data_IF_531596804310
#
_entry.id   IF_531596804310
#
_cell.length_a   1.000
_cell.length_b   1.000
_cell.length_c   1.000
_cell.angle_alpha   90.00
_cell.angle_beta   90.00
_cell.angle_gamma   90.00
#
_symmetry.space_group_name_H-M   'P 1'
#
loop_
_entity.id
_entity.type
_entity.pdbx_description
1 polymer ?
#
# COMPACT_ATOMS: atom_id res chain seq x y z
N UNK A 1 -7.11 -7.43 19.13
CA UNK A 1 -5.38 -7.72 18.73
C UNK A 1 -5.03 -6.40 19.19
N UNK A 2 -4.02 -5.93 19.09
CA UNK A 2 -2.89 -4.60 19.38
C UNK A 2 -2.04 -4.56 18.48
N UNK A 3 -1.60 -3.43 17.99
CA UNK A 3 -0.57 -2.67 16.86
C UNK A 3 0.13 -2.34 18.58
N UNK A 4 1.46 -2.74 18.47
CA UNK A 4 2.40 -1.86 19.78
C UNK A 4 3.47 -1.40 18.53
N UNK A 5 3.56 -1.08 18.08
CA UNK A 5 4.78 -0.07 16.98
C UNK A 5 4.59 -0.12 15.73
N UNK A 6 4.39 0.98 15.14
CA UNK A 6 5.09 0.70 13.53
C UNK A 6 6.22 1.67 13.40
N UNK A 7 7.11 1.35 12.66
CA UNK A 7 8.35 2.47 11.50
C UNK A 7 8.12 1.90 10.20
N UNK A 8 8.22 3.01 9.48
CA UNK A 8 8.44 3.26 8.17
C UNK A 8 9.98 3.13 7.80
N UNK A 9 10.05 2.09 6.99
CA UNK A 9 11.27 0.98 6.73
C UNK A 9 12.13 1.58 5.32
N UNK A 10 11.39 2.63 4.33
CA UNK A 10 11.69 2.89 3.15
C UNK A 10 11.44 4.34 2.67
N UNK A 11 11.88 4.97 1.84
CA UNK A 11 11.51 7.00 1.71
C UNK A 11 10.08 6.22 0.89
N UNK A 12 8.94 7.21 0.55
CA UNK A 12 8.03 7.10 -0.25
C UNK A 12 8.22 7.19 -1.81
N UNK A 13 7.67 6.15 -2.79
CA UNK A 13 7.51 5.70 -4.07
C UNK A 13 6.68 6.47 -4.71
N UNK A 14 6.97 6.48 -5.60
CA UNK A 14 5.49 7.41 -7.14
C UNK A 14 5.73 5.93 -8.07
N UNK A 15 4.99 5.45 -7.89
CA UNK A 15 4.14 4.49 -9.20
C UNK A 15 3.29 5.19 -10.00
N UNK A 16 3.95 5.35 -11.43
CA UNK A 16 2.99 6.27 -12.08
C UNK A 16 2.34 5.59 -13.21
N UNK A 17 0.86 5.53 -13.21
CA UNK A 17 0.56 4.93 -14.81
C UNK A 17 0.28 5.93 -15.78
N UNK A 18 0.15 5.09 -17.14
CA UNK A 18 -0.21 6.23 -18.37
C UNK A 18 -1.67 6.46 -17.99
N UNK A 19 -1.48 8.01 -18.33
CA UNK A 19 -3.11 8.83 -18.18
C UNK A 19 -4.08 7.98 -18.84
N UNK A 20 -4.14 7.55 -20.02
CA UNK A 20 -5.27 6.46 -20.45
C UNK A 20 -5.85 5.45 -19.45
N UNK A 21 -5.63 5.27 -18.40
CA UNK A 21 -5.73 4.44 -17.24
C UNK A 21 -6.37 5.11 -16.28
N UNK A 22 -5.57 6.26 -15.73
CA UNK A 22 -5.99 6.92 -14.71
C UNK A 22 -7.53 7.52 -14.80
N UNK A 23 -8.36 7.67 -15.86
CA UNK A 23 -9.22 8.11 -15.64
C UNK A 23 -10.58 6.89 -15.66
N UNK A 24 -10.12 5.84 -16.13
CA UNK A 24 -11.26 4.48 -15.13
C UNK A 24 -11.58 4.45 -13.64
N UNK A 25 -11.03 5.31 -12.90
CA UNK A 25 -11.54 5.28 -11.49
C UNK A 25 -11.15 3.72 -10.99
N UNK A 26 -10.04 2.88 -11.19
CA UNK A 26 -9.80 1.88 -10.86
C UNK A 26 -8.49 2.07 -10.23
N UNK A 27 -8.57 1.60 -8.97
CA UNK A 27 -7.24 1.70 -8.08
C UNK A 27 -6.13 0.81 -8.73
N UNK A 28 -6.44 -0.44 -9.52
CA UNK A 28 -5.13 -1.02 -9.73
C UNK A 28 -4.67 -0.64 -11.07
N UNK A 29 -4.92 0.07 -12.08
CA UNK A 29 -4.32 1.29 -13.15
C UNK A 29 -4.17 3.13 -12.97
N UNK A 30 -4.32 2.80 -11.46
CA UNK A 30 -4.43 4.65 -10.75
C UNK A 30 -3.00 4.66 -10.16
N UNK A 31 -2.35 5.98 -11.12
CA UNK A 31 -0.99 6.41 -10.01
C UNK A 31 -1.01 6.13 -8.08
N UNK A 32 -0.06 5.77 -7.61
CA UNK A 32 -0.28 6.03 -6.24
C UNK A 32 1.36 5.97 -5.65
N UNK A 33 1.51 7.07 -4.52
CA UNK A 33 2.36 7.02 -3.46
C UNK A 33 2.23 5.67 -2.49
N UNK A 34 3.29 5.13 -2.80
CA UNK A 34 4.04 3.78 -1.77
C UNK A 34 4.75 3.80 -0.99
N UNK A 35 4.79 3.34 0.34
CA UNK A 35 5.43 3.18 1.46
C UNK A 35 5.21 2.27 2.16
N UNK A 36 6.69 1.55 2.77
CA UNK A 36 6.70 0.53 3.39
C UNK A 36 7.03 0.48 4.62
N UNK A 37 6.36 -0.27 5.57
CA UNK A 37 6.40 -0.11 7.02
C UNK A 37 6.86 -1.50 7.54
N UNK A 38 7.42 -1.41 8.86
CA UNK A 38 7.05 -2.85 9.88
C UNK A 38 6.18 -2.54 10.90
N UNK A 39 5.43 -3.16 11.12
CA UNK A 39 4.50 -3.06 12.66
C UNK A 39 4.51 -4.24 13.82
N UNK A 40 4.94 -3.79 14.60
CA UNK A 40 4.68 -5.28 16.18
C UNK A 40 3.10 -5.08 16.46
N UNK A 41 2.43 -6.40 16.73
CA UNK A 41 1.31 -6.64 17.00
C UNK A 41 1.07 -7.99 17.99
N UNK A 42 0.52 -7.50 18.84
CA UNK A 42 -0.47 -8.96 19.93
C UNK A 42 -1.18 -8.83 19.34
N UNK A 43 -1.41 -10.39 19.62
CA UNK A 43 -2.61 -11.41 19.30
C UNK A 43 -2.48 -12.36 20.45
N UNK A 44 -3.51 -12.10 21.31
CA UNK A 44 -3.25 -12.66 22.87
C UNK A 44 -2.18 -12.53 23.49
N UNK A 45 -1.56 -13.87 23.83
CA UNK A 45 -0.64 -13.36 24.77
C UNK A 45 0.57 -13.52 23.60
N UNK A 46 1.07 -13.70 22.64
CA UNK A 46 2.21 -13.70 21.32
C UNK A 46 2.02 -12.06 20.77
N UNK A 47 2.99 -11.99 21.05
CA UNK A 47 3.78 -10.78 19.94
C UNK A 47 4.45 -11.34 18.60
N UNK A 48 4.15 -10.45 17.92
CA UNK A 48 4.67 -10.77 16.42
C UNK A 48 5.04 -9.42 15.76
N UNK A 49 6.04 -9.65 14.63
CA UNK A 49 5.78 -8.42 13.96
C UNK A 49 5.44 -8.65 12.65
N UNK A 50 5.29 -7.89 11.80
CA UNK A 50 4.30 -8.08 10.24
C UNK A 50 5.36 -6.36 9.54
N UNK A 51 5.19 -7.03 8.06
CA UNK A 51 5.40 -6.46 7.33
C UNK A 51 4.12 -5.66 6.21
N UNK A 52 4.01 -4.12 5.82
CA UNK A 52 2.82 -3.86 5.26
C UNK A 52 3.16 -2.61 4.19
N UNK A 53 2.76 -1.86 3.20
CA UNK A 53 2.67 -1.00 2.57
C UNK A 53 1.33 -0.41 3.02
N UNK A 54 1.64 1.06 2.80
CA UNK A 54 0.10 2.29 2.58
C UNK A 54 0.82 2.48 1.51
N UNK A 55 -0.67 2.94 0.84
CA UNK A 55 -0.58 3.66 -0.93
C UNK A 55 -1.77 4.37 -0.71
N UNK A 56 -1.25 5.35 -1.28
CA UNK A 56 -2.43 6.93 -1.63
C UNK A 56 -2.23 7.20 -3.46
N UNK A 57 -3.33 7.00 -3.35
CA UNK A 57 -3.99 7.16 -4.45
C UNK A 57 -4.43 8.67 -5.03
N UNK A 58 -3.51 9.72 -5.84
CA UNK A 58 -3.97 11.08 -5.40
C UNK A 58 -5.19 11.34 -6.43
N UNK A 59 -5.71 10.76 -7.58
CA UNK A 59 -6.80 10.88 -7.96
C UNK A 59 -7.84 10.68 -7.32
N UNK A 60 -7.93 9.68 -6.56
CA UNK A 60 -9.28 9.03 -5.91
C UNK A 60 -8.83 9.54 -4.40
N UNK A 61 -8.07 10.23 -3.60
CA UNK A 61 -8.08 11.22 -2.46
C UNK A 61 -7.87 9.93 -1.81
N UNK A 62 -8.00 8.36 -2.04
CA UNK A 62 -8.07 7.15 -0.88
C UNK A 62 -6.80 6.32 -0.63
N UNK A 63 -6.80 6.24 0.63
CA UNK A 63 -5.30 5.41 1.16
C UNK A 63 -5.99 4.09 1.34
N UNK A 64 -4.79 3.24 1.27
CA UNK A 64 -5.05 1.80 1.06
C UNK A 64 -4.07 0.84 1.89
N UNK A 65 -4.41 0.20 2.75
CA UNK A 65 -3.11 -0.85 3.86
C UNK A 65 -3.17 -2.00 2.69
N UNK A 66 -1.47 -2.94 2.13
CA UNK A 66 -1.32 -3.71 1.62
C UNK A 66 -0.37 -4.77 2.30
N UNK A 67 -0.46 -5.93 2.71
CA UNK A 67 0.06 -7.16 3.47
C UNK A 67 0.25 -7.93 2.51
N UNK A 68 1.70 -7.65 2.03
CA UNK A 68 2.45 -8.71 0.86
C UNK A 68 2.28 -10.29 1.47
N UNK A 69 2.39 -10.54 2.67
CA UNK A 69 2.59 -11.91 2.92
C UNK A 69 1.20 -12.21 4.17
N UNK A 70 1.02 -13.26 3.82
CA UNK A 70 0.00 -14.00 4.36
C UNK A 70 0.63 -13.95 6.21
N UNK A 71 -0.46 -13.68 6.92
CA UNK A 71 0.09 -13.80 8.25
C UNK A 71 -0.91 -15.08 8.61
N UNK A 72 -0.28 -15.76 9.41
CA UNK A 72 -0.46 -16.96 10.38
C UNK A 72 -1.41 -16.62 10.95
N UNK A 73 -2.57 -17.58 11.15
CA UNK A 73 -3.54 -17.58 11.72
C UNK A 73 -4.74 -16.41 11.61
N UNK A 74 -5.19 -15.84 10.91
CA UNK A 74 -5.66 -14.38 10.02
C UNK A 74 -6.17 -14.48 8.95
N UNK A 75 -7.55 -15.16 9.17
CA UNK A 75 -8.33 -15.42 7.97
C UNK A 75 -9.30 -14.14 7.73
N UNK A 76 -9.75 -13.89 7.05
CA UNK A 76 -9.89 -12.73 5.89
C UNK A 76 -10.55 -11.72 6.89
N UNK A 77 -11.74 -12.13 7.54
CA UNK A 77 -12.67 -10.25 8.78
C UNK A 77 -11.37 -10.06 9.60
N UNK A 78 -10.39 -10.81 9.96
CA UNK A 78 -9.02 -10.42 10.99
C UNK A 78 -7.94 -9.38 10.08
N UNK A 79 -7.54 -9.76 8.32
CA UNK A 79 -6.88 -9.06 7.91
C UNK A 79 -7.89 -7.54 7.64
N UNK A 80 -9.12 -7.85 6.86
CA UNK A 80 -9.27 -6.51 7.34
C UNK A 80 -9.75 -5.62 8.25
N UNK A 81 -9.88 -6.39 9.69
CA UNK A 81 -9.91 -5.59 10.84
C UNK A 81 -8.18 -4.56 11.17
N UNK A 82 -7.18 -5.95 10.96
CA UNK A 82 -5.84 -5.55 11.26
C UNK A 82 -5.92 -4.18 9.96
N UNK A 83 -5.65 -4.12 8.65
CA UNK A 83 -6.17 -3.27 7.92
C UNK A 83 -6.36 -2.00 7.89
N UNK A 84 -7.77 -1.56 8.86
CA UNK A 84 -8.52 -0.88 9.15
C UNK A 84 -7.41 0.02 10.40
N UNK A 85 -7.17 -1.11 11.43
CA UNK A 85 -6.33 -0.44 12.35
C UNK A 85 -4.73 0.15 12.01
N UNK A 86 -4.46 -0.19 11.03
CA UNK A 86 -3.19 0.15 10.31
C UNK A 86 -3.24 0.95 9.89
N UNK A 87 -4.51 1.49 8.99
CA UNK A 87 -4.42 2.55 8.10
C UNK A 87 -4.40 3.61 8.96
N UNK A 88 -5.75 3.34 10.20
CA UNK A 88 -5.84 5.19 11.30
C UNK A 88 -4.40 5.16 11.66
N UNK A 89 -3.53 4.61 12.09
CA UNK A 89 -2.37 4.81 12.55
C UNK A 89 -1.40 5.54 11.76
N UNK A 90 -1.65 4.92 10.26
CA UNK A 90 -0.28 5.31 9.63
C UNK A 90 -0.62 6.06 8.87
N UNK A 91 -1.74 6.91 8.56
CA UNK A 91 -2.45 7.30 7.37
C UNK A 91 -1.47 8.92 7.93
N UNK A 92 -1.42 9.63 9.07
CA UNK A 92 -1.26 11.02 9.20
C UNK A 92 0.60 10.64 9.59
N UNK A 93 1.20 9.80 9.96
CA UNK A 93 2.57 9.89 9.48
C UNK A 93 3.32 9.48 8.75
N UNK A 94 2.57 8.85 7.59
CA UNK A 94 2.90 9.22 5.76
C UNK A 94 2.71 10.18 5.53
N UNK A 95 1.03 10.93 5.69
CA UNK A 95 1.47 12.17 5.13
C UNK A 95 2.45 13.44 5.08
N UNK A 96 2.87 13.52 6.76
CA UNK A 96 4.10 13.76 7.63
C UNK A 96 5.43 13.40 6.39
N UNK A 97 5.52 11.82 6.19
CA UNK A 97 6.70 11.81 6.07
C UNK A 97 6.54 12.52 3.91
N UNK A 98 5.62 12.29 3.51
CA UNK A 98 5.15 13.06 1.92
C UNK A 98 5.50 14.18 2.00
N UNK A 99 5.51 15.42 2.76
CA UNK A 99 5.42 16.59 3.36
C UNK A 99 7.15 16.95 3.82
N UNK A 100 7.75 16.11 4.33
CA UNK A 100 9.54 15.99 4.39
C UNK A 100 10.06 15.71 3.69
N UNK A 101 9.63 14.59 2.80
CA UNK A 101 10.42 13.44 1.78
C UNK A 101 9.60 13.61 0.84
N UNK A 102 9.24 14.05 -0.50
CA UNK A 102 8.64 13.78 -1.15
C UNK A 102 9.38 12.11 -2.27
N UNK A 103 8.36 11.97 -2.77
CA UNK A 103 8.73 10.40 -3.34
C UNK A 103 9.90 10.91 -4.78
N UNK A 104 11.08 10.75 -3.68
CA UNK A 104 12.49 10.52 -4.68
C UNK A 104 12.48 9.56 -5.88
N UNK A 105 11.61 8.66 -5.36
CA UNK A 105 12.26 7.59 -6.47
C UNK A 105 10.61 6.98 -7.46
N UNK A 106 10.60 7.36 -8.27
CA UNK A 106 9.69 7.04 -9.64
C UNK A 106 9.61 5.89 -10.16
N UNK A 107 8.78 5.03 -10.37
CA UNK A 107 8.38 3.70 -10.96
C UNK A 107 7.40 3.95 -12.10
N UNK A 108 7.73 3.57 -13.61
CA UNK A 108 7.00 3.85 -14.78
C UNK A 108 6.01 2.77 -14.77
N UNK A 109 5.16 1.99 -14.77
CA UNK A 109 4.26 1.15 -14.96
C UNK A 109 4.29 1.37 -16.87
N UNK A 110 4.22 0.44 -17.64
CA UNK A 110 4.18 0.33 -18.99
C UNK A 110 2.62 0.10 -19.53
N UNK A 111 2.40 0.58 -20.88
CA UNK A 111 1.01 -0.08 -21.72
C UNK A 111 1.03 -1.49 -21.32
N UNK A 112 -0.30 -2.37 -20.62
CA UNK A 112 -1.01 -3.34 -20.88
C UNK A 112 -1.00 -3.24 -22.87
N UNK A 113 0.43 -4.09 -23.39
CA UNK A 113 -0.84 -4.00 -24.72
C UNK A 113 -1.02 -5.42 -24.67
N UNK A 114 -2.35 -5.49 -25.44
CA UNK A 114 -3.01 -6.79 -25.78
C UNK A 114 -1.98 -7.50 -27.03
N UNK A 115 -1.21 -9.04 -26.44
CA UNK A 115 -0.70 -9.75 -27.31
C UNK A 115 -1.78 -10.03 -28.41
N UNK A 116 -2.36 -9.63 -29.46
CA UNK A 116 -2.95 -10.22 -30.20
C UNK A 116 -2.07 -10.77 -30.73
N UNK A 117 -1.65 -12.38 -30.86
CA UNK A 117 -1.17 -12.82 -31.96
C UNK A 117 -1.93 -12.71 -33.03
N UNK A 118 -1.92 -12.23 -33.96
CA UNK A 118 -2.63 -12.10 -35.14
C UNK A 118 -1.66 -13.59 -36.05
N UNK A 119 -2.86 -14.38 -35.82
CA UNK A 119 -2.43 -16.01 -36.70
C UNK A 119 -2.98 -15.58 -37.76
N UNK A 120 -2.08 -15.29 -38.98
CA UNK A 120 -2.09 -15.20 -40.30
C UNK A 120 -1.84 -16.66 -40.67
#
# INVERSE_FOLDING_TARGET
MKITSISFTAPPVFHQFPAIYENLGLRQVSSYIEQTFEFGYRLGKTDSTGHASIRYYPQLEDFHITIPRKIPGFGAVRLEQLQSLLLEQTQSPFIETLKGAPPSQKVFHTYFRPTWKETD
#
